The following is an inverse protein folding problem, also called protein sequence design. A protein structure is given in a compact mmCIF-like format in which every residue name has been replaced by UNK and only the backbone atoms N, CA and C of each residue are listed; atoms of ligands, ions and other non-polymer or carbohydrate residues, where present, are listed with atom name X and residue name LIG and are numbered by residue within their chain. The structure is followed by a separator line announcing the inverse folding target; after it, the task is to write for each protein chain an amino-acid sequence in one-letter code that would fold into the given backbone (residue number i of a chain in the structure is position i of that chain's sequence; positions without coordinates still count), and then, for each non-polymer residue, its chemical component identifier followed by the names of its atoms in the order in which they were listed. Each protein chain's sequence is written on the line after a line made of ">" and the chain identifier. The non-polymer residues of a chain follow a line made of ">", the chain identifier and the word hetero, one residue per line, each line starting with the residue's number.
data_IF_983354185382
#
_entry.id   IF_983354185382
#
_cell.length_a   1.000
_cell.length_b   1.000
_cell.length_c   1.000
_cell.angle_alpha   90.00
_cell.angle_beta   90.00
_cell.angle_gamma   90.00
#
_symmetry.space_group_name_H-M   'P 1'
#
loop_
_entity.id
_entity.type
_entity.pdbx_description
1 polymer ?
#
# COMPACT_ATOMS: atom_id res chain seq x y z
N UNK A 1 39.62 18.73 -9.11
CA UNK A 1 39.30 17.67 -8.86
C UNK A 1 39.04 17.03 -7.06
N UNK A 2 39.16 17.60 -6.46
CA UNK A 2 38.72 17.70 -4.86
C UNK A 2 36.82 18.26 -5.06
N UNK A 3 36.27 18.86 -5.86
CA UNK A 3 34.84 19.29 -5.72
C UNK A 3 34.09 18.24 -6.52
N UNK A 4 34.49 17.50 -7.58
CA UNK A 4 33.80 16.50 -7.98
C UNK A 4 33.82 15.42 -6.70
N UNK A 5 34.83 14.97 -6.18
CA UNK A 5 34.91 13.44 -5.22
C UNK A 5 33.60 14.15 -4.43
N UNK A 6 34.10 15.37 -3.52
CA UNK A 6 33.35 15.84 -2.32
C UNK A 6 31.54 16.09 -2.59
N UNK A 7 31.19 16.13 -4.26
CA UNK A 7 29.78 16.30 -5.04
C UNK A 7 29.74 15.07 -4.48
N UNK A 8 30.08 14.15 -5.03
CA UNK A 8 29.80 12.11 -5.51
C UNK A 8 29.76 11.98 -3.92
N UNK A 9 30.63 11.76 -2.80
CA UNK A 9 30.41 11.95 -1.35
C UNK A 9 28.60 12.11 -1.27
N UNK A 10 28.55 13.59 -1.30
CA UNK A 10 27.78 14.27 -0.74
C UNK A 10 26.43 13.94 -1.70
N UNK A 11 26.23 12.86 -2.82
CA UNK A 11 25.53 12.61 -3.21
C UNK A 11 24.97 11.24 -2.79
N UNK A 12 25.94 10.85 -3.09
CA UNK A 12 25.92 9.31 -1.88
C UNK A 12 25.41 8.72 -0.47
N UNK A 13 25.62 9.81 0.30
CA UNK A 13 24.97 10.37 1.83
C UNK A 13 23.83 10.47 1.87
N UNK A 14 23.56 11.59 0.67
CA UNK A 14 21.90 12.36 0.70
C UNK A 14 21.22 11.05 0.10
N UNK A 15 21.35 10.26 -0.64
CA UNK A 15 20.60 8.87 -1.47
C UNK A 15 20.32 8.04 -0.03
N UNK A 16 21.54 7.57 0.74
CA UNK A 16 21.43 6.85 1.73
C UNK A 16 20.64 7.19 2.61
N UNK A 17 20.39 8.13 3.30
CA UNK A 17 19.26 8.92 4.00
C UNK A 17 18.33 9.01 3.28
N UNK A 18 17.68 9.15 1.98
CA UNK A 18 16.65 9.32 1.55
C UNK A 18 16.30 7.57 1.39
N UNK A 19 16.55 6.37 1.23
CA UNK A 19 16.58 5.50 1.47
C UNK A 19 15.78 4.98 2.72
N UNK A 20 16.75 5.40 4.29
CA UNK A 20 16.30 4.86 5.20
C UNK A 20 14.79 5.79 5.67
N UNK A 21 14.87 7.52 5.66
CA UNK A 21 13.92 8.01 5.63
C UNK A 21 12.95 8.40 5.34
N UNK A 22 12.55 7.56 3.65
CA UNK A 22 11.75 7.35 3.13
C UNK A 22 11.54 6.51 2.71
N UNK A 23 12.25 5.61 1.70
CA UNK A 23 11.59 4.32 1.15
C UNK A 23 11.24 3.11 2.31
N UNK A 24 12.22 2.87 3.44
CA UNK A 24 11.83 2.52 4.58
C UNK A 24 10.58 2.96 4.99
N UNK A 25 9.98 4.27 5.83
CA UNK A 25 8.79 4.14 6.02
C UNK A 25 7.19 3.63 5.09
N UNK A 26 7.79 3.92 3.89
CA UNK A 26 6.67 3.80 2.56
C UNK A 26 6.84 2.29 2.50
N UNK A 27 8.17 1.39 3.11
CA UNK A 27 7.88 -0.20 2.48
C UNK A 27 7.57 -0.22 4.02
N UNK A 28 7.29 0.14 5.00
CA UNK A 28 6.54 -0.65 5.72
C UNK A 28 5.07 -0.33 5.86
N UNK A 29 4.75 1.04 5.56
CA UNK A 29 3.34 0.98 4.92
C UNK A 29 2.53 0.30 3.75
N UNK A 30 3.31 -0.10 3.11
CA UNK A 30 2.96 -1.01 2.03
C UNK A 30 3.00 -2.65 2.24
N UNK A 31 3.81 -2.63 3.48
CA UNK A 31 3.59 -4.35 4.30
C UNK A 31 2.23 -4.08 4.80
N UNK A 32 1.64 -3.26 5.43
CA UNK A 32 1.01 -3.33 6.82
C UNK A 32 -0.64 -2.87 5.38
N UNK A 33 -0.15 -2.18 4.39
CA UNK A 33 -1.47 -2.06 3.16
C UNK A 33 -1.79 -3.50 2.91
N UNK A 34 -0.73 -4.59 2.31
CA UNK A 34 -0.59 -5.90 1.52
C UNK A 34 -0.91 -6.72 2.25
N UNK A 35 -1.04 -6.38 3.70
CA UNK A 35 -1.53 -7.52 5.36
C UNK A 35 -2.72 -7.39 4.99
N UNK A 36 -3.20 -6.34 5.10
CA UNK A 36 -4.88 -5.71 5.26
C UNK A 36 -5.60 -6.45 4.13
N UNK A 37 -4.94 -6.07 3.08
CA UNK A 37 -5.38 -6.79 1.34
C UNK A 37 -5.88 -8.30 1.40
N UNK A 38 -4.88 -9.02 1.89
CA UNK A 38 -4.90 -10.37 1.75
C UNK A 38 -5.52 -10.75 3.34
N UNK A 39 -5.38 -10.13 4.03
CA UNK A 39 -6.31 -10.21 5.47
C UNK A 39 -7.92 -11.01 5.27
N UNK A 40 -8.45 -9.86 4.41
CA UNK A 40 -9.90 -10.79 4.20
C UNK A 40 -9.80 -12.23 3.69
N UNK A 41 -8.67 -12.54 2.72
CA UNK A 41 -8.81 -14.16 2.23
C UNK A 41 -8.67 -15.03 4.04
N UNK A 42 -8.16 -14.66 4.61
CA UNK A 42 -7.72 -15.46 5.67
C UNK A 42 -9.00 -15.62 6.75
N UNK A 43 -9.28 -14.48 6.98
CA UNK A 43 -10.68 -14.18 7.52
C UNK A 43 -11.98 -14.82 6.58
N UNK A 44 -11.97 -15.35 5.60
CA UNK A 44 -13.00 -15.88 4.93
C UNK A 44 -12.83 -17.16 5.23
N UNK A 45 -11.79 -17.81 6.03
CA UNK A 45 -11.95 -19.54 6.47
C UNK A 45 -12.90 -19.43 7.41
N UNK A 46 -12.95 -18.40 8.20
CA UNK A 46 -13.59 -18.91 9.04
C UNK A 46 -15.05 -17.89 9.56
N UNK A 47 -14.67 -16.79 8.87
CA UNK A 47 -16.08 -15.89 9.10
C UNK A 47 -17.14 -16.05 8.02
N UNK A 48 -16.85 -16.86 7.11
CA UNK A 48 -17.68 -16.81 5.91
C UNK A 48 -18.99 -17.80 6.61
N UNK A 49 -18.25 -18.82 7.17
CA UNK A 49 -19.54 -20.04 7.94
C UNK A 49 -20.02 -19.35 9.29
N UNK A 50 -19.43 -18.49 9.94
CA UNK A 50 -19.92 -17.87 11.20
C UNK A 50 -21.04 -16.83 10.72
N UNK A 51 -20.96 -15.98 9.70
CA UNK A 51 -21.64 -15.22 9.27
C UNK A 51 -22.97 -15.56 8.32
N UNK A 52 -22.53 -16.70 7.88
CA UNK A 52 -23.14 -17.17 6.76
C UNK A 52 -23.30 -16.63 5.46
N UNK A 53 -22.28 -16.40 4.87
CA UNK A 53 -21.93 -15.68 4.10
C UNK A 53 -21.53 -16.62 3.00
N UNK A 54 -22.34 -16.63 1.77
CA UNK A 54 -22.37 -17.39 0.37
C UNK A 54 -21.19 -16.71 -0.59
N UNK A 55 -20.25 -17.50 -0.90
CA UNK A 55 -19.23 -17.08 -2.33
C UNK A 55 -19.50 -16.10 -2.70
N UNK A 56 -21.05 -15.92 -3.54
CA UNK A 56 -20.95 -14.33 -3.94
C UNK A 56 -21.27 -13.01 -2.90
N UNK A 57 -21.72 -13.47 -2.09
CA UNK A 57 -21.41 -12.45 -0.88
C UNK A 57 -20.34 -12.06 -0.44
N UNK A 58 -19.26 -12.92 -0.23
CA UNK A 58 -17.12 -12.78 -0.14
C UNK A 58 -17.12 -12.29 -1.24
N UNK A 59 -17.20 -12.54 -2.44
CA UNK A 59 -16.71 -12.26 -3.76
C UNK A 59 -17.29 -10.72 -4.18
N UNK A 60 -18.56 -10.44 -3.57
CA UNK A 60 -18.92 -9.10 -3.91
C UNK A 60 -18.47 -8.03 -2.84
N UNK A 61 -18.42 -8.27 -1.59
CA UNK A 61 -18.10 -7.79 -0.49
C UNK A 61 -16.03 -7.88 -0.95
N UNK A 62 -15.41 -8.56 -1.77
CA UNK A 62 -14.05 -8.11 -1.99
C UNK A 62 -14.29 -7.33 -3.24
N UNK A 63 -15.00 -7.58 -3.88
CA UNK A 63 -15.16 -6.59 -5.03
C UNK A 63 -15.22 -5.48 -5.12
N UNK A 64 -16.05 -4.65 -4.19
CA UNK A 64 -16.79 -3.28 -3.60
C UNK A 64 -15.86 -2.24 -3.42
N UNK A 65 -15.17 -3.48 -2.98
CA UNK A 65 -14.17 -2.34 -1.99
C UNK A 65 -12.98 -1.43 -3.49
N UNK A 66 -12.91 -1.87 -4.34
CA UNK A 66 -11.93 -1.39 -5.58
C UNK A 66 -13.34 -0.60 -6.49
N UNK A 67 -14.85 -0.41 -6.02
CA UNK A 67 -14.97 0.41 -6.84
C UNK A 67 -15.10 1.76 -5.61
N UNK A 68 -15.12 1.81 -4.56
CA UNK A 68 -14.31 2.89 -3.91
C UNK A 68 -12.94 3.55 -4.15
N UNK A 69 -12.38 2.62 -4.11
CA UNK A 69 -10.53 2.49 -4.69
C UNK A 69 -10.43 3.72 -6.02
N UNK A 70 -11.33 3.23 -6.73
CA UNK A 70 -11.32 3.58 -7.95
C UNK A 70 -11.47 5.08 -8.25
N UNK A 71 -12.87 5.37 -7.38
CA UNK A 71 -13.62 6.66 -7.51
C UNK A 71 -12.47 7.86 -6.76
N UNK A 72 -11.74 7.14 -6.01
CA UNK A 72 -10.98 8.37 -5.28
C UNK A 72 -9.79 8.08 -5.70
N UNK A 73 -9.05 7.07 -6.13
CA UNK A 73 -7.85 7.17 -6.66
C UNK A 73 -6.66 8.82 -7.50
N UNK A 74 -7.42 8.59 -8.29
CA UNK A 74 -7.02 9.67 -9.17
C UNK A 74 -7.36 11.03 -8.33
N UNK A 75 -8.46 11.46 -8.02
CA UNK A 75 -8.42 12.50 -7.07
C UNK A 75 -7.85 12.90 -6.03
N UNK A 76 -7.61 11.39 -5.05
CA UNK A 76 -6.69 11.57 -3.65
C UNK A 76 -5.05 11.57 -4.26
N UNK A 77 -4.46 11.20 -5.11
CA UNK A 77 -3.35 11.40 -5.71
C UNK A 77 -3.38 13.13 -5.98
N UNK A 78 -3.56 13.97 -6.90
CA UNK A 78 -4.10 14.95 -6.88
C UNK A 78 -4.02 16.27 -5.84
N UNK A 79 -4.62 15.94 -4.85
CA UNK A 79 -4.80 16.47 -3.39
C UNK A 79 -3.74 16.28 -2.80
N UNK A 80 -2.72 14.75 -2.88
CA UNK A 80 -1.69 14.59 -2.00
C UNK A 80 -0.34 15.68 -2.59
N UNK A 81 -0.29 15.80 -3.64
CA UNK A 81 0.67 16.52 -4.63
C UNK A 81 0.09 17.74 -4.33
N UNK A 82 -0.56 18.21 -4.27
CA UNK A 82 -1.06 19.83 -3.93
C UNK A 82 -0.56 20.26 -2.65
N UNK A 83 -0.89 19.27 -1.89
CA UNK A 83 -1.24 19.63 -0.43
C UNK A 83 0.38 19.40 0.36
N UNK A 84 0.91 17.72 0.68
CA UNK A 84 1.13 17.37 1.32
C UNK A 84 1.30 15.46 1.26
N UNK A 85 2.02 14.97 0.35
CA UNK A 85 1.89 14.00 0.44
C UNK A 85 2.18 13.11 1.82
N UNK A 86 2.73 13.54 2.65
CA UNK A 86 2.96 12.81 4.42
C UNK A 86 1.90 12.99 4.77
N UNK A 87 1.14 13.94 4.96
CA UNK A 87 0.31 14.27 5.61
C UNK A 87 -1.13 13.74 5.24
N UNK A 88 -1.26 13.74 3.92
CA UNK A 88 -2.20 12.09 2.73
C UNK A 88 -2.01 10.87 3.13
N UNK A 89 -0.53 10.39 3.58
CA UNK A 89 -0.24 8.90 3.70
C UNK A 89 -0.73 8.75 5.26
N UNK A 90 -0.77 10.04 5.74
CA UNK A 90 -0.95 9.63 7.41
C UNK A 90 -3.05 9.45 7.52
N UNK A 91 -3.29 10.34 6.67
CA UNK A 91 -4.80 10.54 7.03
C UNK A 91 -5.41 8.87 5.97
N UNK A 92 -4.77 8.70 5.17
CA UNK A 92 -5.46 7.33 4.29
C UNK A 92 -5.14 6.39 5.85
N UNK A 93 -3.77 6.05 6.32
CA UNK A 93 -3.18 4.94 7.20
C UNK A 93 -4.41 5.37 8.85
N UNK A 94 -4.83 6.35 8.36
CA UNK A 94 -5.73 6.72 9.92
C UNK A 94 -7.33 6.08 9.67
N UNK A 95 -7.76 6.86 8.52
CA UNK A 95 -9.11 6.26 7.93
C UNK A 95 -9.30 4.90 7.82
N UNK A 96 -8.53 4.35 7.27
CA UNK A 96 -8.34 2.63 6.66
C UNK A 96 -7.89 2.22 8.27
N UNK A 97 -6.79 2.19 8.87
CA UNK A 97 -7.06 1.64 10.02
C UNK A 97 -8.26 1.53 11.26
N UNK A 98 -9.34 3.00 10.85
CA UNK A 98 -10.51 2.86 11.65
C UNK A 98 -11.04 1.97 10.92
N UNK A 99 -11.55 1.73 9.51
CA UNK A 99 -12.38 1.13 8.53
C UNK A 99 -12.28 -0.55 8.73
N UNK A 100 -11.08 -0.61 8.67
CA UNK A 100 -10.25 -2.29 8.71
C UNK A 100 -10.46 -2.47 10.16
N UNK A 101 -10.85 -1.92 11.44
CA UNK A 101 -10.90 -2.19 12.40
C UNK A 101 -12.47 -2.39 12.80
N UNK A 102 -13.29 -1.60 12.25
CA UNK A 102 -14.97 -1.73 12.05
C UNK A 102 -14.76 -3.30 11.58
N UNK A 103 -14.33 -4.10 10.38
CA UNK A 103 -14.54 -5.49 9.86
C UNK A 103 -14.73 -6.34 10.95
N UNK A 104 -14.03 -6.29 12.05
CA UNK A 104 -14.24 -7.18 13.22
C UNK A 104 -15.49 -6.78 13.55
N UNK A 105 -16.54 -5.99 13.50
CA UNK A 105 -18.12 -6.36 13.95
C UNK A 105 -18.87 -6.33 13.28
N UNK A 106 -18.99 -6.41 11.80
CA UNK A 106 -19.89 -6.70 10.70
C UNK A 106 -20.23 -8.04 11.17
N UNK A 107 -22.11 -7.82 10.80
CA UNK A 107 -22.79 -9.12 11.03
C UNK A 107 -23.64 -9.65 9.78
N UNK A 108 -24.02 -8.68 9.07
CA UNK A 108 -24.53 -8.84 8.37
C UNK A 108 -24.10 -8.91 6.41
N UNK A 109 -24.29 -8.94 5.62
CA UNK A 109 -23.71 -8.80 4.08
C UNK A 109 -23.53 -7.28 3.70
N UNK A 110 -24.87 -6.28 3.85
CA UNK A 110 -24.86 -4.94 4.04
C UNK A 110 -23.86 -4.39 4.70
N UNK A 111 -23.83 -4.99 6.27
CA UNK A 111 -22.64 -3.85 6.69
C UNK A 111 -21.21 -4.13 6.17
N UNK A 112 -20.79 -5.65 5.83
CA UNK A 112 -19.99 -5.89 5.12
C UNK A 112 -19.41 -5.39 3.88
N UNK A 113 -20.48 -4.44 2.55
CA UNK A 113 -20.40 -3.87 1.88
C UNK A 113 -20.02 -2.70 1.96
N UNK A 114 -20.54 -2.12 3.19
CA UNK A 114 -20.46 -0.56 3.10
C UNK A 114 -18.83 -0.46 3.70
N UNK A 115 -18.49 -1.07 4.88
CA UNK A 115 -17.44 -1.18 5.49
C UNK A 115 -16.42 -0.91 4.70
N UNK A 116 -16.40 -2.25 3.23
CA UNK A 116 -15.44 -2.64 2.28
C UNK A 116 -15.57 -1.54 1.55
N UNK A 117 -16.54 -0.70 1.14
CA UNK A 117 -16.67 0.49 0.09
C UNK A 117 -15.81 1.47 0.91
N UNK A 118 -16.16 1.77 2.50
CA UNK A 118 -15.53 2.79 2.85
C UNK A 118 -14.26 2.91 3.29
N UNK A 119 -13.30 1.18 3.16
CA UNK A 119 -12.04 1.10 3.44
C UNK A 119 -11.63 1.00 1.69
N UNK A 120 -12.48 0.92 0.70
CA UNK A 120 -11.60 1.07 -0.53
C UNK A 120 -11.32 3.10 -0.65
N UNK A 121 -12.47 3.61 -0.43
CA UNK A 121 -11.99 4.95 -0.36
C UNK A 121 -10.94 5.68 0.82
N UNK A 122 -11.03 4.83 1.85
CA UNK A 122 -10.00 5.67 2.55
C UNK A 122 -8.75 5.08 2.36
N UNK A 123 -8.35 3.64 1.53
CA UNK A 123 -6.97 3.39 1.03
C UNK A 123 -7.07 4.04 -0.06
N UNK A 124 -7.52 4.50 -1.01
CA UNK A 124 -7.77 5.33 -2.31
C UNK A 124 -6.38 6.06 -2.29
N UNK A 125 -6.00 5.81 -3.58
CA UNK A 125 -4.50 6.94 -4.12
C UNK A 125 -3.12 6.38 -2.92
N UNK A 126 -3.45 5.41 -2.76
CA UNK A 126 -1.84 5.14 -1.83
C UNK A 126 -0.74 5.03 -2.57
N UNK A 127 -0.79 4.09 -3.53
CA UNK A 127 0.57 3.51 -4.34
C UNK A 127 0.74 4.87 -5.23
N UNK A 128 -0.14 5.63 -5.79
CA UNK A 128 -0.17 6.85 -6.74
C UNK A 128 0.61 7.56 -5.80
N UNK A 129 0.62 8.05 -4.85
CA UNK A 129 0.74 8.82 -3.57
C UNK A 129 2.65 8.22 -3.20
N UNK A 130 3.15 7.03 -2.83
CA UNK A 130 4.48 6.41 -2.72
C UNK A 130 4.94 7.09 -3.98
N UNK A 131 4.59 6.72 -5.29
CA UNK A 131 5.32 6.29 -6.42
C UNK A 131 5.30 7.77 -7.40
N UNK A 132 4.18 8.91 -7.93
CA UNK A 132 4.04 9.48 -8.08
C UNK A 132 4.56 10.87 -6.96
N UNK A 133 4.47 11.02 -5.84
CA UNK A 133 4.59 12.03 -5.31
C UNK A 133 5.86 12.25 -4.05
N UNK A 134 5.98 11.22 -3.41
CA UNK A 134 7.07 10.82 -2.32
C UNK A 134 8.31 10.55 -3.50
N UNK A 135 8.20 9.20 -3.88
CA UNK A 135 9.48 8.82 -5.02
C UNK A 135 10.26 10.17 -5.44
N UNK A 136 9.33 10.59 -6.41
CA UNK A 136 10.48 12.05 -7.45
C UNK A 136 10.59 12.81 -6.57
N UNK A 137 10.51 13.36 -5.44
CA UNK A 137 10.72 14.41 -4.42
C UNK A 137 12.09 14.02 -4.15
N UNK A 138 12.40 12.86 -3.94
CA UNK A 138 13.81 12.21 -3.34
C UNK A 138 14.70 11.67 -4.17
N UNK A 139 14.24 10.92 -5.30
CA UNK A 139 14.90 10.16 -6.25
C UNK A 139 15.42 10.62 -7.62
N UNK A 140 16.53 10.69 -8.19
CA UNK A 140 16.81 10.97 -9.51
C UNK A 140 16.08 9.72 -10.79
N UNK A 141 15.51 10.47 -11.62
CA UNK A 141 14.93 9.14 -12.78
C UNK A 141 16.14 8.23 -12.95
N UNK A 142 17.08 8.13 -12.66
CA UNK A 142 18.22 6.91 -12.96
C UNK A 142 17.66 5.43 -11.26
N UNK A 143 17.15 6.45 -10.84
CA UNK A 143 17.45 5.68 -9.02
C UNK A 143 16.11 5.42 -8.55
N UNK A 144 14.77 5.72 -9.21
CA UNK A 144 13.28 6.10 -8.65
C UNK A 144 13.47 4.28 -9.12
N UNK A 145 13.52 3.59 -10.19
CA UNK A 145 13.44 1.93 -10.41
C UNK A 145 13.85 1.48 -9.22
N UNK A 146 14.86 1.67 -9.06
CA UNK A 146 15.21 0.65 -7.78
C UNK A 146 15.04 0.79 -6.35
N UNK A 147 14.40 2.32 -5.78
CA UNK A 147 13.91 2.20 -5.18
C UNK A 147 12.28 1.77 -5.12
N UNK A 148 11.19 1.78 -6.38
CA UNK A 148 9.91 1.31 -6.52
C UNK A 148 10.49 -0.09 -6.72
N UNK A 149 11.44 -0.43 -6.94
CA UNK A 149 11.35 -2.24 -7.01
C UNK A 149 11.77 -2.64 -5.76
N UNK A 150 12.47 -1.93 -4.43
CA UNK A 150 12.63 -2.32 -2.93
C UNK A 150 11.25 -2.19 -2.22
N UNK A 151 10.11 -1.15 -2.91
CA UNK A 151 9.06 -0.96 -2.70
C UNK A 151 8.24 -2.37 -2.32
N UNK A 152 8.03 -2.73 -3.99
CA UNK A 152 7.23 -3.61 -4.42
C UNK A 152 8.00 -4.85 -3.94
N UNK A 153 9.18 -5.26 -3.23
CA UNK A 153 9.58 -6.01 -3.30
C UNK A 153 8.97 -6.16 -1.64
N UNK A 154 8.21 -5.42 -0.86
CA UNK A 154 7.08 -5.41 0.29
C UNK A 154 5.99 -6.56 -0.10
N UNK A 155 5.52 -6.49 -0.83
CA UNK A 155 4.40 -7.15 -0.76
C UNK A 155 4.64 -8.64 -0.60
N UNK A 156 6.28 -9.38 -1.38
CA UNK A 156 5.79 -10.45 -0.85
C UNK A 156 6.97 -10.76 0.88
N UNK A 157 7.28 -9.96 0.95
CA UNK A 157 7.97 -9.66 2.77
C UNK A 157 6.10 -9.74 3.44
N UNK A 158 5.90 -8.99 3.27
CA UNK A 158 4.32 -9.72 3.98
C UNK A 158 3.28 -10.67 3.44
N UNK A 159 3.26 -11.02 2.75
CA UNK A 159 2.98 -12.50 2.16
C UNK A 159 4.07 -13.13 3.26
N UNK A 160 5.21 -13.30 3.45
CA UNK A 160 6.05 -14.39 4.52
C UNK A 160 5.55 -14.21 5.52
N UNK A 161 5.24 -13.04 6.41
CA UNK A 161 5.09 -12.40 7.58
C UNK A 161 4.13 -12.99 7.89
N UNK A 162 2.54 -12.25 6.84
CA UNK A 162 1.39 -12.47 6.97
C UNK A 162 0.90 -13.48 7.69
N UNK A 163 0.68 -14.67 6.37
CA UNK A 163 -0.15 -15.81 6.01
C UNK A 163 0.27 -16.41 6.85
N UNK A 164 1.72 -16.86 7.63
CA UNK A 164 1.56 -17.80 9.44
C UNK A 164 0.64 -17.00 10.29
N UNK A 165 1.39 -15.63 10.17
CA UNK A 165 0.45 -14.55 11.19
C UNK A 165 -0.83 -14.72 11.45
N UNK A 166 -1.66 -14.95 10.81
CA UNK A 166 -3.32 -14.73 10.02
C UNK A 166 -3.49 -16.11 10.24
N UNK A 167 -2.83 -17.27 9.64
CA UNK A 167 -3.27 -18.72 10.49
C UNK A 167 -3.30 -19.26 11.79
N UNK A 168 -2.45 -18.66 12.40
CA UNK A 168 -2.27 -18.57 14.11
C UNK A 168 -3.48 -18.11 14.68
N UNK A 169 -3.72 -16.62 14.17
CA UNK A 169 -4.81 -15.67 14.62
C UNK A 169 -6.06 -16.59 15.16
N UNK A 170 -6.08 -16.83 13.53
CA UNK A 170 -7.27 -17.78 13.52
C UNK A 170 -8.26 -18.68 14.55
N UNK A 171 -6.83 -19.46 14.88
CA UNK A 171 -7.19 -20.62 16.02
C UNK A 171 -7.23 -19.92 16.97
N UNK A 172 -6.65 -18.61 17.74
CA UNK A 172 -6.56 -18.45 19.03
C UNK A 172 -8.02 -17.04 19.09
N UNK A 173 -8.73 -17.42 20.15
CA UNK A 173 -9.81 -16.55 20.09
C UNK A 173 -8.99 -15.21 21.18
N UNK A 174 -9.20 -13.51 21.04
CA UNK A 174 -8.46 -12.65 21.83
C UNK A 174 -9.50 -11.43 22.49
N UNK A 175 -9.59 -11.24 23.75
CA UNK A 175 -10.64 -10.46 23.78
C UNK A 175 -11.57 -11.16 24.11
N UNK A 176 -11.82 -12.40 23.87
CA UNK A 176 -13.59 -12.27 23.62
C UNK A 176 -14.13 -12.61 22.50
N UNK A 177 -13.08 -12.03 21.36
CA UNK A 177 -13.78 -12.34 19.80
C UNK A 177 -13.07 -13.39 19.23
N UNK A 178 -13.96 -13.72 18.28
CA UNK A 178 -13.63 -14.44 17.24
C UNK A 178 -11.74 -14.25 16.89
N UNK A 179 -11.58 -15.47 16.28
CA UNK A 179 -10.20 -15.27 15.48
C UNK A 179 -9.61 -14.51 14.55
N UNK A 180 -11.06 -14.26 13.78
CA UNK A 180 -11.00 -13.83 12.01
C UNK A 180 -11.49 -12.02 13.02
N UNK A 181 -12.19 -11.86 13.76
CA UNK A 181 -12.29 -10.49 14.60
C UNK A 181 -11.34 -9.71 15.05
N UNK A 182 -9.95 -11.09 15.78
CA UNK A 182 -8.86 -10.70 16.66
C UNK A 182 -7.62 -9.84 15.39
N UNK A 183 -8.23 -10.64 14.49
CA UNK A 183 -7.28 -10.30 13.03
C UNK A 183 -7.41 -9.33 12.43
N UNK A 184 -8.53 -8.83 12.49
CA UNK A 184 -8.72 -7.16 11.48
C UNK A 184 -8.47 -6.23 12.98
N UNK A 185 -8.73 -6.92 14.20
CA UNK A 185 -8.45 -6.02 15.34
C UNK A 185 -6.77 -5.36 15.49
N UNK A 186 -6.56 -6.53 15.11
CA UNK A 186 -4.76 -6.53 16.03
C UNK A 186 -3.96 -5.64 14.50
N UNK A 187 -4.51 -6.06 13.22
CA UNK A 187 -3.65 -5.05 11.70
C UNK A 187 -4.31 -3.25 12.32
N UNK A 188 -5.31 -3.28 12.59
CA UNK A 188 -5.98 -1.46 12.54
C UNK A 188 -4.77 -1.18 13.34
N UNK A 189 -4.23 -1.53 14.33
CA UNK A 189 -3.41 -1.03 15.88
C UNK A 189 -2.07 -0.60 14.94
N UNK A 190 -1.66 -1.25 14.23
CA UNK A 190 -0.01 -1.17 13.52
C UNK A 190 -0.46 0.59 12.10
N UNK A 191 -1.44 0.47 12.07
CA UNK A 191 -1.89 0.85 10.85
C UNK A 191 -2.44 2.25 11.15
N UNK A 192 -2.77 2.61 12.41
CA UNK A 192 -3.34 3.86 13.22
C UNK A 192 -1.86 4.61 13.96
N UNK A 193 -1.74 3.15 14.50
CA UNK A 193 0.07 3.60 15.37
C UNK A 193 1.01 4.17 14.15
N UNK A 194 1.22 3.33 12.59
CA UNK A 194 1.76 4.25 11.84
C UNK A 194 1.91 5.56 11.05
N UNK A 195 0.38 6.02 11.43
CA UNK A 195 -0.18 6.84 11.03
C UNK A 195 0.72 8.21 11.45
N UNK A 196 0.86 7.90 12.76
CA UNK A 196 1.54 8.97 13.36
C UNK A 196 2.87 9.60 13.54
N UNK A 197 3.21 8.32 13.38
CA UNK A 197 5.21 7.66 13.02
C UNK A 197 5.45 8.45 11.75
N UNK A 198 4.22 7.90 11.03
CA UNK A 198 4.68 8.60 9.34
C UNK A 198 5.24 9.95 9.39
N UNK A 199 4.23 10.63 10.15
CA UNK A 199 4.20 12.33 9.71
C UNK A 199 5.34 12.56 10.69
N UNK A 200 5.90 12.33 11.36
CA UNK A 200 7.17 12.40 12.54
C UNK A 200 8.44 11.85 11.75
N UNK A 201 8.48 10.99 11.15
CA UNK A 201 9.79 10.32 10.37
C UNK A 201 9.73 10.87 9.22
N UNK A 202 9.05 11.30 8.10
CA UNK A 202 9.00 11.79 6.66
C UNK A 202 9.20 13.14 6.96
N UNK A 203 9.77 13.56 5.89
CA UNK A 203 9.70 14.86 4.91
C UNK A 203 8.63 15.44 4.21
N UNK A 204 8.14 15.99 3.71
CA UNK A 204 7.78 16.26 2.51
C UNK A 204 8.46 16.85 1.27
N UNK A 205 9.36 17.43 1.78
CA UNK A 205 11.21 17.92 0.84
C UNK A 205 12.30 17.83 1.04
N UNK A 206 13.05 17.49 0.27
CA UNK A 206 14.59 18.01 0.99
C UNK A 206 14.81 18.88 1.53
N UNK A 207 14.07 19.64 1.00
CA UNK A 207 13.92 21.67 1.93
C UNK A 207 13.71 21.85 3.62
N UNK A 208 12.56 20.70 3.82
CA UNK A 208 12.57 20.37 5.35
C UNK A 208 12.95 19.23 5.94
N UNK A 209 14.05 18.26 5.44
CA UNK A 209 14.65 17.31 6.18
C UNK A 209 15.60 17.82 6.80
N UNK A 210 15.29 17.23 8.18
CA UNK A 210 16.06 17.74 9.44
C UNK A 210 17.36 17.29 9.27
N UNK A 211 17.17 15.59 8.58
CA UNK A 211 18.21 14.45 9.21
C UNK A 211 19.02 15.00 7.86
N UNK A 212 19.31 15.59 6.58
CA UNK A 212 20.19 16.07 5.90
C UNK A 212 20.72 17.16 6.18
N UNK A 213 22.31 17.84 5.79
CA UNK A 213 23.09 18.48 5.98
C UNK A 213 22.74 19.58 4.88
N UNK A 214 23.51 20.27 4.75
CA UNK A 214 22.91 21.80 4.19
C UNK A 214 23.47 21.62 2.17
N UNK A 215 24.68 21.13 2.65
CA UNK A 215 24.99 20.42 1.12
C UNK A 215 24.28 19.05 0.56
N UNK A 216 23.85 18.32 1.26
CA UNK A 216 22.53 17.51 0.70
C UNK A 216 21.56 17.41 0.44
N UNK A 217 20.93 19.14 1.26
CA UNK A 217 19.43 19.59 1.13
C UNK A 217 19.55 20.29 -0.50
N UNK A 218 20.78 21.32 -0.59
CA UNK A 218 20.50 22.07 -1.44
C UNK A 218 21.14 21.13 -2.93
N UNK A 219 21.77 19.64 -2.53
CA UNK A 219 21.87 18.42 -3.94
C UNK A 219 20.81 18.03 -4.64
N UNK A 220 19.69 17.50 -3.10
CA UNK A 220 18.27 16.78 -3.77
C UNK A 220 17.26 18.09 -3.94
N UNK A 221 17.40 19.45 -3.46
CA UNK A 221 16.61 20.13 -3.73
C UNK A 221 16.51 20.55 -5.63
N UNK A 222 18.16 20.84 -5.53
CA UNK A 222 18.74 21.73 -7.14
C UNK A 222 18.32 20.26 -7.90
N UNK A 223 18.24 19.39 -8.14
CA UNK A 223 18.06 17.43 -8.57
C UNK A 223 16.95 17.91 -9.17
N UNK A 224 16.02 17.78 -7.95
CA UNK A 224 14.36 17.95 -7.79
C UNK A 224 14.02 18.93 -9.19
N UNK A 225 13.79 20.08 -8.46
CA UNK A 225 13.99 21.34 -9.71
C UNK A 225 14.32 21.49 -11.06
N UNK A 226 15.64 21.22 -11.71
CA UNK A 226 15.87 20.51 -12.59
C UNK A 226 15.27 19.75 -13.57
N UNK A 227 14.99 18.42 -12.78
CA UNK A 227 13.81 17.46 -12.99
C UNK A 227 12.49 17.88 -13.67
N UNK A 228 11.70 18.90 -12.75
CA UNK A 228 10.23 19.30 -13.04
C UNK A 228 10.69 20.24 -13.90
N UNK A 229 11.59 21.11 -14.19
CA UNK A 229 11.76 22.12 -15.22
C UNK A 229 11.83 21.76 -16.78
N UNK A 230 12.55 20.03 -16.74
CA UNK A 230 12.18 19.66 -17.70
C UNK A 230 11.13 19.09 -17.91
N UNK A 231 10.79 17.83 -17.39
CA UNK A 231 8.99 18.12 -17.50
C UNK A 231 7.95 19.09 -17.77
N UNK A 232 7.83 20.40 -17.41
CA UNK A 232 7.15 21.60 -18.05
C UNK A 232 7.87 21.76 -19.20
N UNK A 233 8.94 21.86 -19.54
CA UNK A 233 9.55 21.92 -20.65
C UNK A 233 8.92 21.17 -22.32
N UNK A 234 8.37 20.08 -21.19
CA UNK A 234 8.04 19.35 -22.68
C UNK A 234 5.99 19.53 -22.92
N UNK A 235 5.33 20.80 -21.93
CA UNK A 235 4.12 20.61 -22.19
C UNK A 235 3.22 19.72 -21.02
N UNK A 236 2.27 20.56 -21.13
CA UNK A 236 0.79 19.82 -19.99
C UNK A 236 0.10 19.22 -20.86
N UNK A 237 -0.34 17.65 -20.21
CA UNK A 237 -0.97 16.98 -21.04
C UNK A 237 -2.26 17.23 -20.23
N UNK A 238 -3.50 17.17 -20.63
CA UNK A 238 -4.76 17.08 -20.17
C UNK A 238 -5.05 15.32 -19.52
N UNK A 239 -5.97 15.52 -18.95
CA UNK A 239 -6.24 14.02 -18.23
C UNK A 239 -6.95 13.63 -18.84
N UNK A 240 -7.38 14.00 -20.21
CA UNK A 240 -8.39 13.15 -20.97
C UNK A 240 -7.39 12.77 -22.43
N UNK A 241 -6.72 13.60 -22.65
CA UNK A 241 -5.40 13.39 -23.66
C UNK A 241 -5.10 11.99 -23.35
N UNK A 242 -4.65 11.98 -21.97
CA UNK A 242 -3.47 10.99 -21.33
C UNK A 242 -4.96 9.42 -21.16
N UNK A 243 -6.48 9.56 -21.10
CA UNK A 243 -7.13 8.38 -20.79
C UNK A 243 -6.97 8.44 -22.55
N UNK A 244 -7.16 9.11 -23.80
CA UNK A 244 -7.33 8.41 -25.01
C UNK A 244 -6.33 8.14 -25.80
N UNK A 245 -4.87 8.07 -24.89
CA UNK A 245 -4.12 7.38 -25.71
C UNK A 245 -3.67 6.40 -25.59
N UNK A 246 -3.27 5.80 -27.39
CA UNK A 246 -3.28 3.88 -27.00
C UNK A 246 -2.48 3.17 -26.77
N UNK A 247 -0.93 3.89 -26.16
CA UNK A 247 -0.10 3.54 -25.81
C UNK A 247 -0.67 3.37 -24.19
N UNK A 248 -1.43 4.02 -23.42
CA UNK A 248 -1.76 4.39 -22.18
C UNK A 248 -2.84 3.48 -21.92
N UNK A 249 -3.90 3.24 -23.07
CA UNK A 249 -4.62 2.19 -23.03
C UNK A 249 -4.41 0.77 -23.33
N UNK A 250 -3.01 0.65 -24.35
CA UNK A 250 -2.33 -0.61 -24.48
C UNK A 250 -1.95 -1.66 -22.92
N UNK A 251 -0.99 -0.64 -22.14
CA UNK A 251 -0.33 -0.37 -20.99
C UNK A 251 -1.83 -1.07 -19.67
N UNK A 252 -2.86 -0.37 -19.76
CA UNK A 252 -4.19 -0.21 -19.17
C UNK A 252 -4.55 -1.94 -19.36
N UNK A 253 -4.58 -2.31 -20.50
CA UNK A 253 -5.13 -3.62 -20.75
C UNK A 253 -4.33 -4.68 -20.42
N UNK A 254 -2.70 -4.60 -20.99
CA UNK A 254 -2.37 -5.18 -19.74
C UNK A 254 -1.83 -5.58 -18.56
N UNK A 255 -2.18 -4.21 -17.86
CA UNK A 255 -2.22 -4.19 -16.15
C UNK A 255 -3.29 -4.83 -16.05
N UNK A 256 -4.90 -4.92 -16.49
CA UNK A 256 -5.93 -5.35 -16.42
C UNK A 256 -5.96 -7.00 -16.62
N UNK A 257 -5.38 -7.70 -17.61
CA UNK A 257 -5.37 -8.81 -17.30
C UNK A 257 -4.53 -9.67 -16.46
N UNK A 258 -3.31 -9.16 -15.91
CA UNK A 258 -2.12 -8.95 -15.00
C UNK A 258 -3.33 -9.47 -13.35
N UNK A 259 -3.49 -7.89 -13.29
CA UNK A 259 -4.10 -7.73 -11.87
C UNK A 259 -5.63 -8.80 -11.94
N UNK A 260 -6.57 -9.01 -12.54
CA UNK A 260 -7.36 -10.36 -12.65
C UNK A 260 -7.01 -11.31 -12.22
N UNK A 261 -5.82 -12.12 -12.96
CA UNK A 261 -4.99 -13.10 -12.65
C UNK A 261 -4.60 -13.09 -10.83
N UNK A 262 -3.90 -12.18 -10.66
CA UNK A 262 -3.26 -11.50 -9.45
C UNK A 262 -4.66 -12.02 -7.99
N UNK A 263 -5.22 -10.95 -8.64
CA UNK A 263 -6.73 -10.81 -7.17
C UNK A 263 -7.62 -12.16 -6.98
N UNK A 264 -7.38 -12.89 -8.15
CA UNK A 264 -8.29 -13.95 -8.13
C UNK A 264 -8.24 -15.22 -7.50
N UNK A 265 -6.57 -15.36 -7.45
CA UNK A 265 -5.41 -16.12 -7.43
C UNK A 265 -5.57 -15.84 -5.70
N UNK A 266 -4.74 -14.63 -5.14
CA UNK A 266 -5.01 -14.24 -3.93
C UNK A 266 -5.68 -14.18 -2.96
N UNK A 267 -7.24 -14.43 -3.34
CA UNK A 267 -8.22 -14.28 -2.67
C UNK A 267 -8.97 -15.92 -2.69
N UNK A 268 -8.89 -16.36 -3.46
CA UNK A 268 -9.36 -17.85 -3.10
C UNK A 268 -8.50 -19.23 -2.82
N UNK A 269 -6.88 -18.41 -2.85
CA UNK A 269 -5.74 -19.45 -2.67
C UNK A 269 -6.16 -19.86 -1.14
N UNK A 270 -6.43 -19.17 -0.73
CA UNK A 270 -6.49 -19.84 1.11
C UNK A 270 -7.62 -21.41 1.37
N UNK A 271 -8.96 -20.79 0.55
CA UNK A 271 -10.00 -21.23 0.61
C UNK A 271 -9.85 -22.78 -0.02
N UNK A 272 -9.28 -22.41 -1.30
CA UNK A 272 -9.20 -23.55 -1.80
C UNK A 272 -8.06 -24.51 -1.77
N UNK A 273 -7.15 -24.28 -1.05
CA UNK A 273 -5.97 -25.12 -0.57
C UNK A 273 -6.58 -25.67 1.00
N UNK A 274 -7.36 -24.91 1.16
CA UNK A 274 -8.23 -25.41 3.02
C UNK A 274 -9.08 -27.00 2.32
N UNK A 275 -10.14 -26.57 0.91
CA UNK A 275 -10.79 -27.62 0.89
C UNK A 275 -9.82 -28.38 -0.14
N UNK A 276 -9.04 -28.54 -0.73
CA UNK A 276 -8.47 -29.62 -1.67
C UNK A 276 -7.07 -30.59 -0.31
N UNK A 277 -7.13 -29.68 0.29
CA UNK A 277 -5.98 -30.66 1.36
C UNK A 277 -6.89 -31.01 2.52
N UNK A 278 -7.50 -30.55 3.10
CA UNK A 278 -8.17 -30.77 4.77
C UNK A 278 -6.84 -30.33 5.86
N UNK A 279 -6.10 -29.28 5.24
CA UNK A 279 -5.28 -28.82 6.38
C UNK A 279 -5.72 -28.56 6.92
N UNK A 280 -5.01 -27.75 8.72
CA UNK A 280 -5.51 -26.31 9.50
C UNK A 280 -4.99 -25.34 9.01
N UNK A 281 -5.90 -24.35 9.87
CA UNK A 281 -5.23 -23.48 9.26
C UNK A 281 -4.19 -22.42 9.06
N UNK A 282 -3.12 -22.86 10.09
CA UNK A 282 -1.84 -22.72 10.21
C UNK A 282 -1.14 -23.58 9.64
N UNK A 283 -1.57 -24.78 8.94
CA UNK A 283 -0.28 -25.39 8.00
C UNK A 283 -1.17 -24.57 6.11
N UNK A 284 -2.28 -24.23 6.61
CA UNK A 284 -2.22 -23.46 5.20
C UNK A 284 -1.89 -22.51 4.82
N UNK A 285 -2.09 -21.57 6.26
CA UNK A 285 -0.73 -20.21 6.34
C UNK A 285 0.69 -20.53 5.95
N UNK A 286 1.21 -21.69 6.65
CA UNK A 286 3.01 -21.94 6.20
C UNK A 286 2.84 -22.17 4.70
N UNK A 287 1.78 -22.77 4.49
CA UNK A 287 1.80 -23.88 2.38
C UNK A 287 1.69 -22.23 1.51
N UNK A 288 1.02 -21.66 1.91
CA UNK A 288 1.17 -20.12 0.77
C UNK A 288 2.23 -19.18 1.03
N UNK A 289 3.56 -19.60 1.68
CA UNK A 289 4.95 -18.89 2.00
C UNK A 289 5.66 -19.70 1.06
N UNK A 290 5.48 -20.60 0.85
CA UNK A 290 6.15 -21.13 -0.39
C UNK A 290 5.97 -21.19 -1.98
N UNK A 291 6.76 -20.62 -2.79
CA UNK A 291 6.20 -20.52 -3.79
C UNK A 291 6.17 -21.27 -5.20
#
# INVERSE_FOLDING_TARGET
>A
MESTTSRRATAASAKRKAYLNIVVPLFITSIIAYLDRVNLSYAGLTMNQELGFSDEVFGLGAGIFFAGYVLFEIPGALIAERYSPKWWLARIMLSWGVFSGMMAFVTTPVQFYIVRFLLGIAEASLYPVLYASCIPRWFSVHDRPRAIAVLLSSLQVSSIIGAPLAGWLLGVPLFGLAGWQGLFVLEAIPAVIFAVVIVRWMADSPREARWLTEAEREFLTEQFHRENAAKTAKGHFSVWQALCDLEVLKLCLTYFLWITGFWGFNYWMPTVLKAASGWSNLAVGWMIVFP
#
